data_IF_476545598928
#
_entry.id   IF_476545598928
#
_cell.length_a   1.000
_cell.length_b   1.000
_cell.length_c   1.000
_cell.angle_alpha   90.00
_cell.angle_beta   90.00
_cell.angle_gamma   90.00
#
_symmetry.space_group_name_H-M   'P 1'
#
loop_
_entity.id
_entity.type
_entity.pdbx_description
1 polymer ?
#
# COMPACT_ATOMS: atom_id res chain seq x y z
N UNK A 1 -53.40 54.70 24.53
CA UNK A 1 -52.60 54.51 23.75
C UNK A 1 -51.62 53.37 24.18
N UNK A 2 -51.72 52.19 24.01
CA UNK A 2 -50.69 50.95 24.67
C UNK A 2 -50.47 50.27 23.26
N UNK A 3 -48.74 50.38 23.26
CA UNK A 3 -48.27 49.74 22.29
C UNK A 3 -47.70 48.67 23.04
N UNK A 4 -48.24 47.51 22.54
CA UNK A 4 -47.58 46.17 23.02
C UNK A 4 -46.02 45.56 21.57
N UNK A 5 -45.51 45.64 22.27
CA UNK A 5 -43.68 45.01 21.79
C UNK A 5 -43.82 43.15 22.10
N UNK A 6 -44.33 42.80 20.76
CA UNK A 6 -43.98 41.38 20.83
C UNK A 6 -42.46 41.04 20.61
N UNK A 7 -41.68 40.73 21.31
CA UNK A 7 -40.48 40.13 21.52
C UNK A 7 -40.66 38.77 20.42
N UNK A 8 -39.93 38.52 19.24
CA UNK A 8 -40.14 36.81 18.78
C UNK A 8 -38.52 36.60 19.34
N UNK A 9 -38.43 35.54 19.86
CA UNK A 9 -37.19 34.49 20.45
C UNK A 9 -36.81 34.22 19.40
N UNK A 10 -35.71 34.47 18.64
CA UNK A 10 -34.60 33.32 17.45
C UNK A 10 -34.33 32.47 18.46
N UNK A 11 -35.24 31.33 18.47
CA UNK A 11 -34.54 30.00 19.07
C UNK A 11 -33.80 29.23 17.78
N UNK A 12 -32.90 29.68 17.10
CA UNK A 12 -32.05 29.37 16.37
C UNK A 12 -31.84 27.22 17.17
N UNK A 13 -32.26 26.37 16.51
CA UNK A 13 -31.59 24.93 16.82
C UNK A 13 -29.94 24.82 17.22
N UNK A 14 -29.42 24.40 18.19
CA UNK A 14 -27.91 23.86 18.08
C UNK A 14 -28.17 23.36 17.22
N UNK A 15 -26.96 23.35 16.06
CA UNK A 15 -26.84 22.23 15.24
C UNK A 15 -25.67 21.72 16.31
N UNK A 16 -26.01 20.10 16.36
CA UNK A 16 -25.63 19.17 17.12
C UNK A 16 -24.05 18.98 16.59
N UNK A 17 -22.92 19.36 16.92
CA UNK A 17 -21.59 18.87 16.61
C UNK A 17 -21.39 17.97 16.91
N UNK A 18 -21.61 16.86 16.26
CA UNK A 18 -21.29 15.41 16.13
C UNK A 18 -19.94 15.20 16.47
N UNK A 19 -19.22 14.83 17.02
CA UNK A 19 -17.40 14.58 16.39
C UNK A 19 -17.33 13.95 14.80
N UNK A 20 -16.88 14.59 14.15
CA UNK A 20 -16.68 14.30 12.77
C UNK A 20 -15.66 13.20 13.04
N UNK A 21 -16.46 11.74 12.41
CA UNK A 21 -15.61 10.70 12.97
C UNK A 21 -14.43 10.91 12.15
N UNK A 22 -13.13 10.41 12.60
CA UNK A 22 -11.52 10.58 12.27
C UNK A 22 -11.56 9.88 10.92
N UNK A 23 -11.44 10.40 10.01
CA UNK A 23 -10.50 9.25 8.97
C UNK A 23 -9.39 8.82 9.17
N UNK A 24 -9.42 7.65 9.10
CA UNK A 24 -7.71 6.65 8.84
C UNK A 24 -7.00 6.66 7.49
N UNK A 25 -6.08 7.45 7.51
CA UNK A 25 -5.16 7.34 6.33
C UNK A 25 -4.76 5.49 5.97
N UNK A 26 -4.37 5.00 5.13
CA UNK A 26 -3.68 4.01 4.83
C UNK A 26 -3.12 4.02 3.37
N UNK A 27 -1.65 3.71 3.55
CA UNK A 27 -0.92 4.26 2.80
C UNK A 27 -0.05 2.89 2.20
N UNK A 28 -0.31 2.44 0.87
CA UNK A 28 0.01 1.38 0.19
C UNK A 28 1.02 1.59 -0.97
N UNK A 29 2.20 0.63 -0.72
CA UNK A 29 3.43 1.08 -1.66
C UNK A 29 3.26 -0.32 -2.39
N UNK A 30 3.42 -0.66 -2.92
CA UNK A 30 4.03 -2.34 -3.72
C UNK A 30 3.16 -2.20 -5.36
N UNK A 31 3.54 -3.55 -5.95
CA UNK A 31 3.70 -3.81 -7.33
C UNK A 31 2.35 -4.72 -7.68
N UNK A 32 2.80 -6.30 -8.03
CA UNK A 32 1.57 -7.02 -8.38
C UNK A 32 1.03 -7.89 -7.41
N UNK A 33 1.45 -7.67 -6.38
CA UNK A 33 0.80 -8.15 -4.97
C UNK A 33 0.16 -7.63 -4.59
N UNK A 34 0.03 -6.37 -4.57
CA UNK A 34 -1.24 -5.35 -4.84
C UNK A 34 -2.20 -5.38 -5.64
N UNK A 35 -1.96 -5.46 -6.72
CA UNK A 35 -3.07 -5.72 -7.63
C UNK A 35 -3.39 -7.15 -7.68
N UNK A 36 -2.96 -7.88 -7.84
CA UNK A 36 -3.54 -8.93 -7.60
C UNK A 36 -4.56 -9.82 -6.33
N UNK A 37 -4.10 -8.81 -5.12
CA UNK A 37 -4.22 -8.92 -3.91
C UNK A 37 -5.66 -7.92 -3.82
N UNK A 38 -6.01 -7.29 -4.78
CA UNK A 38 -6.60 -6.10 -4.55
C UNK A 38 -8.12 -6.17 -3.25
N UNK A 39 -8.71 -7.13 -4.00
CA UNK A 39 -10.22 -8.03 -3.16
C UNK A 39 -9.92 -8.10 -1.97
N UNK A 40 -9.40 -8.87 -1.58
CA UNK A 40 -8.47 -9.31 -0.03
C UNK A 40 -8.00 -8.43 0.35
N UNK A 41 -6.85 -7.78 -0.02
CA UNK A 41 -6.32 -5.99 0.75
C UNK A 41 -7.59 -5.86 1.76
N UNK A 42 -8.55 -4.74 0.77
CA UNK A 42 -9.42 -3.86 0.59
C UNK A 42 -10.36 -4.71 2.13
N UNK A 43 -10.99 -6.41 1.59
CA UNK A 43 -11.70 -6.43 2.91
C UNK A 43 -10.89 -6.85 4.09
N UNK A 44 -9.99 -7.15 3.99
CA UNK A 44 -8.81 -7.39 5.32
C UNK A 44 -8.85 -5.81 6.22
N UNK A 45 -8.87 -4.75 5.49
CA UNK A 45 -8.30 -3.35 6.07
C UNK A 45 -9.91 -2.79 6.46
N UNK A 46 -11.02 -2.96 5.52
CA UNK A 46 -12.29 -2.97 6.63
C UNK A 46 -12.83 -3.74 7.58
N UNK A 47 -12.09 -4.75 7.87
CA UNK A 47 -12.76 -5.87 8.79
C UNK A 47 -12.03 -5.45 9.78
N UNK A 48 -10.79 -4.99 9.95
CA UNK A 48 -9.44 -5.15 11.33
C UNK A 48 -9.78 -3.30 11.51
N UNK A 49 -9.87 -2.43 10.67
CA UNK A 49 -10.27 -1.41 11.15
C UNK A 49 -11.76 -0.58 11.26
N UNK A 50 -12.32 -0.26 12.12
CA UNK A 50 -13.48 0.31 12.41
C UNK A 50 -14.16 1.88 11.50
N UNK A 51 -12.60 2.78 11.34
CA UNK A 51 -12.94 4.09 10.64
C UNK A 51 -13.55 4.31 9.85
N UNK A 52 -13.47 5.11 8.72
CA UNK A 52 -13.40 5.44 7.47
C UNK A 52 -12.09 5.59 7.01
N UNK A 53 -12.22 5.05 5.95
CA UNK A 53 -10.61 4.59 5.47
C UNK A 53 -10.36 5.69 4.06
N UNK A 54 -9.46 6.42 4.15
CA UNK A 54 -8.95 6.74 3.10
C UNK A 54 -7.20 5.63 2.53
N UNK A 55 -7.45 5.25 1.55
CA UNK A 55 -6.13 4.47 0.82
C UNK A 55 -5.86 5.45 -0.53
N UNK A 56 -4.20 5.40 0.03
CA UNK A 56 -3.69 6.32 -0.86
C UNK A 56 -2.55 5.05 -1.16
N UNK A 57 -2.34 4.83 -2.36
CA UNK A 57 -1.67 3.55 -3.47
C UNK A 57 -0.66 4.27 -4.44
N UNK A 58 0.52 3.38 -4.40
CA UNK A 58 1.05 3.16 -5.36
C UNK A 58 1.55 2.19 -5.43
N UNK A 59 0.53 1.48 -6.80
CA UNK A 59 0.34 -0.21 -7.16
C UNK A 59 0.49 -0.08 -9.01
N UNK A 60 0.75 -1.23 -9.08
CA UNK A 60 0.75 -1.72 -10.33
C UNK A 60 1.44 -2.80 -10.98
N UNK A 61 1.10 -3.35 -11.61
CA UNK A 61 2.15 -4.59 -12.27
C UNK A 61 3.62 -4.33 -12.91
N UNK A 62 4.63 -4.73 -11.91
CA UNK A 62 6.10 -4.87 -11.87
C UNK A 62 6.33 -3.39 -11.80
N UNK A 63 5.20 -2.45 -10.81
CA UNK A 63 6.20 -1.20 -10.71
C UNK A 63 7.59 -0.94 -9.97
N UNK A 64 7.63 0.06 -9.91
CA UNK A 64 9.28 0.35 -9.52
C UNK A 64 9.26 1.52 -8.07
N UNK A 65 9.99 0.99 -7.35
CA UNK A 65 10.12 2.16 -6.33
C UNK A 65 10.85 3.15 -6.83
N UNK A 66 12.15 3.22 -7.96
CA UNK A 66 13.23 4.15 -8.31
C UNK A 66 12.48 5.01 -9.10
N UNK A 67 12.29 3.98 -10.42
CA UNK A 67 11.83 4.97 -11.85
C UNK A 67 10.74 4.43 -12.37
N UNK A 68 9.76 4.79 -13.88
CA UNK A 68 9.20 4.65 -13.90
C UNK A 68 9.40 3.36 -14.68
N UNK A 69 7.76 2.59 -14.70
CA UNK A 69 8.26 0.93 -15.32
C UNK A 69 7.16 0.73 -15.99
N UNK A 70 7.55 -0.25 -16.67
CA UNK A 70 7.09 -0.92 -17.93
C UNK A 70 6.26 -1.99 -17.62
N UNK A 71 5.04 -2.25 -17.87
CA UNK A 71 4.05 -3.42 -18.49
C UNK A 71 3.61 -3.59 -19.17
N UNK A 72 3.81 -4.18 -19.97
CA UNK A 72 3.28 -4.64 -21.59
C UNK A 72 3.10 -2.90 -22.35
N UNK A 73 1.82 -2.49 -22.91
CA UNK A 73 1.42 -0.95 -23.30
C UNK A 73 1.40 0.26 -22.08
N UNK A 74 1.75 -0.24 -21.08
CA UNK A 74 1.41 1.21 -20.31
C UNK A 74 3.04 0.80 -19.05
N UNK A 75 3.22 2.34 -18.92
CA UNK A 75 4.19 2.74 -18.25
C UNK A 75 3.88 3.60 -16.94
N UNK A 76 4.02 3.37 -15.52
CA UNK A 76 3.85 3.75 -14.74
C UNK A 76 5.06 5.04 -13.95
N UNK A 77 4.92 5.98 -13.11
CA UNK A 77 5.83 6.29 -12.54
C UNK A 77 6.47 5.39 -11.64
N UNK A 78 7.94 5.39 -11.26
CA UNK A 78 8.04 5.12 -10.00
C UNK A 78 7.30 5.60 -8.86
N UNK A 79 7.41 4.59 -7.53
CA UNK A 79 7.00 5.17 -6.69
C UNK A 79 7.38 6.61 -6.09
N UNK A 80 8.89 6.60 -5.89
CA UNK A 80 9.64 8.42 -5.72
C UNK A 80 9.52 8.84 -6.22
N UNK A 81 8.92 8.95 -7.85
CA UNK A 81 8.10 10.13 -8.49
C UNK A 81 6.96 10.12 -8.70
N UNK A 82 5.85 9.55 -8.19
CA UNK A 82 4.75 9.29 -7.97
C UNK A 82 4.08 10.75 -7.28
N UNK A 83 3.07 11.63 -8.06
CA UNK A 83 2.44 12.70 -7.20
C UNK A 83 2.15 12.52 -6.22
N UNK A 84 1.95 11.04 -5.28
CA UNK A 84 1.14 10.89 -4.03
C UNK A 84 1.58 11.97 -3.56
N UNK A 85 2.98 12.38 -3.67
CA UNK A 85 4.22 12.94 -2.47
C UNK A 85 3.69 14.44 -2.24
N UNK A 86 2.82 15.08 -3.61
CA UNK A 86 2.10 15.91 -3.66
C UNK A 86 0.80 16.70 -3.47
N UNK A 87 0.19 15.26 -3.09
CA UNK A 87 -1.15 15.13 -3.38
C UNK A 87 -1.34 14.30 -1.74
N UNK A 88 -0.92 13.99 -0.41
CA UNK A 88 -1.11 13.69 0.34
C UNK A 88 -1.73 14.70 1.27
N UNK A 89 -3.23 14.28 1.80
CA UNK A 89 -3.58 15.15 2.43
C UNK A 89 -2.93 15.92 4.00
N UNK A 90 -3.68 16.64 4.74
CA UNK A 90 -2.90 16.95 6.11
C UNK A 90 -3.18 15.67 6.37
N UNK A 91 -2.45 15.15 8.05
CA UNK A 91 -2.13 14.60 8.61
C UNK A 91 -3.23 14.05 9.56
N UNK A 92 -3.86 13.34 9.56
CA UNK A 92 -5.29 13.25 10.73
C UNK A 92 -5.02 13.06 11.76
N UNK A 93 -6.09 13.11 13.30
CA UNK A 93 -5.90 12.87 14.33
C UNK A 93 -5.85 11.68 14.81
N UNK A 94 -5.65 10.58 14.11
CA UNK A 94 -5.26 9.50 13.61
C UNK A 94 -3.89 8.61 13.22
N UNK A 95 -2.94 8.18 13.44
CA UNK A 95 -1.60 8.04 12.82
C UNK A 95 -1.82 6.95 11.49
N UNK A 96 -1.06 7.49 10.31
CA UNK A 96 -1.58 6.48 9.39
C UNK A 96 -0.71 5.07 9.24
N UNK A 97 -1.43 4.24 8.85
CA UNK A 97 -1.01 3.17 8.47
C UNK A 97 -0.33 2.69 7.01
N UNK A 98 0.99 2.01 7.03
CA UNK A 98 1.93 2.30 5.96
C UNK A 98 1.87 0.61 5.76
N UNK A 99 2.10 0.53 4.96
CA UNK A 99 2.40 -1.02 4.14
C UNK A 99 3.18 -1.12 3.32
N UNK A 100 4.77 -1.46 2.96
CA UNK A 100 5.71 -1.55 1.50
C UNK A 100 6.07 -2.62 1.22
N UNK A 101 5.60 -3.51 0.16
CA UNK A 101 5.81 -4.89 -0.37
C UNK A 101 6.27 -4.36 -1.57
N UNK A 102 6.92 -5.84 -2.11
CA UNK A 102 6.92 -5.67 -3.38
C UNK A 102 8.27 -5.44 -3.71
N UNK A 103 8.99 -4.71 -2.90
CA UNK A 103 10.50 -3.66 -3.09
C UNK A 103 11.10 -4.96 -4.26
N UNK A 104 11.76 -6.56 -4.06
CA UNK A 104 12.43 -7.09 -4.71
C UNK A 104 12.40 -6.70 -6.51
N UNK A 105 11.03 -6.46 -6.80
CA UNK A 105 10.66 -5.96 -8.36
C UNK A 105 11.92 -5.11 -8.83
N UNK A 106 12.90 -4.35 -8.14
CA UNK A 106 13.90 -3.86 -8.53
C UNK A 106 14.73 -4.37 -8.78
N UNK A 107 15.46 -5.38 -8.61
CA UNK A 107 16.44 -6.02 -8.90
C UNK A 107 15.75 -7.09 -10.27
N UNK A 108 15.05 -7.05 -10.82
CA UNK A 108 14.57 -7.23 -12.74
C UNK A 108 15.13 -6.14 -13.12
N UNK A 109 14.48 -4.58 -13.01
CA UNK A 109 15.26 -3.82 -13.27
C UNK A 109 16.58 -3.73 -13.05
N UNK A 110 17.39 -4.88 -12.92
CA UNK A 110 19.30 -4.23 -12.71
C UNK A 110 19.24 -3.32 -11.83
N UNK A 111 18.42 -2.65 -10.49
CA UNK A 111 19.26 -1.87 -10.02
C UNK A 111 20.30 -2.52 -8.96
N UNK A 112 21.30 -1.61 -8.36
CA UNK A 112 22.32 -2.44 -7.38
C UNK A 112 21.08 -2.78 -6.17
N UNK A 113 21.83 -3.45 -5.41
CA UNK A 113 21.01 -3.93 -4.10
C UNK A 113 21.01 -2.41 -3.02
N UNK A 114 22.20 -1.37 -3.30
CA UNK A 114 22.09 -0.88 -2.09
C UNK A 114 20.86 0.71 -2.63
N UNK A 115 20.86 0.95 -4.44
CA UNK A 115 20.11 1.81 -5.30
C UNK A 115 18.74 1.47 -4.39
N UNK A 116 18.54 -0.14 -4.19
CA UNK A 116 16.94 -0.09 -3.89
C UNK A 116 16.63 -0.24 -2.46
N UNK A 117 17.64 -0.60 -1.80
CA UNK A 117 17.62 0.33 -0.14
C UNK A 117 17.90 1.52 0.04
N UNK A 118 18.41 1.99 -0.65
CA UNK A 118 18.49 3.92 -0.28
C UNK A 118 16.68 4.50 -1.19
N UNK A 119 16.64 4.09 -1.93
CA UNK A 119 14.67 3.68 -2.70
C UNK A 119 14.52 3.73 -1.25
N UNK A 120 13.82 2.22 -0.58
CA UNK A 120 13.22 2.05 0.66
C UNK A 120 13.37 3.33 1.50
N UNK A 121 14.23 3.52 2.04
CA UNK A 121 14.63 4.47 2.68
C UNK A 121 14.46 5.76 2.50
N UNK A 122 14.89 6.28 1.66
CA UNK A 122 13.75 7.91 0.98
C UNK A 122 12.56 7.50 1.05
N UNK A 123 11.62 6.30 0.92
CA UNK A 123 9.98 6.29 0.70
C UNK A 123 10.13 6.78 2.10
N UNK A 124 10.70 5.78 3.11
CA UNK A 124 10.27 5.98 4.38
C UNK A 124 10.63 7.32 5.63
N UNK A 125 11.89 8.00 4.47
CA UNK A 125 11.61 8.97 4.94
C UNK A 125 10.30 10.49 4.99
N UNK A 126 9.87 10.44 3.39
CA UNK A 126 8.97 11.40 3.03
C UNK A 126 7.64 10.96 4.08
N UNK A 127 7.54 9.54 4.31
CA UNK A 127 6.24 9.19 5.42
C UNK A 127 6.42 9.72 6.71
N UNK A 128 7.53 9.80 7.08
CA UNK A 128 8.19 9.96 8.84
C UNK A 128 7.69 11.72 8.47
N UNK A 129 8.50 12.16 7.11
CA UNK A 129 7.89 13.88 7.03
C UNK A 129 6.56 14.45 6.78
N UNK A 130 5.94 13.27 6.48
CA UNK A 130 4.44 13.40 5.76
C UNK A 130 3.74 13.85 7.79
N UNK A 131 4.16 12.57 8.32
CA UNK A 131 3.57 11.94 9.86
C UNK A 131 4.59 10.81 10.20
N UNK A 132 5.38 12.04 11.62
CA UNK A 132 6.11 11.30 12.09
C UNK A 132 5.60 9.88 13.10
N UNK A 133 4.30 10.15 13.42
CA UNK A 133 3.31 8.54 14.14
C UNK A 133 2.92 7.80 13.24
N UNK A 134 3.64 8.00 11.47
CA UNK A 134 3.07 6.73 10.79
C UNK A 134 3.57 4.98 11.50
N UNK A 135 2.38 4.47 11.49
CA UNK A 135 2.55 3.17 11.99
C UNK A 135 3.02 2.22 10.72
N UNK A 136 4.39 1.78 10.46
CA UNK A 136 4.92 1.06 9.32
C UNK A 136 5.05 -0.38 9.07
N UNK A 137 4.48 -1.23 8.27
CA UNK A 137 5.04 -2.66 7.90
C UNK A 137 5.89 -2.26 6.82
N UNK A 138 6.81 -3.34 6.86
CA UNK A 138 7.65 -3.47 5.34
C UNK A 138 7.80 -4.84 5.12
N UNK A 139 7.64 -5.53 4.04
CA UNK A 139 7.73 -6.59 4.14
C UNK A 139 9.28 -6.98 3.48
N UNK A 140 9.62 -8.21 3.86
CA UNK A 140 10.85 -9.08 3.54
C UNK A 140 10.76 -9.64 1.97
N UNK A 141 11.73 -10.21 1.25
CA UNK A 141 11.71 -11.08 -0.12
C UNK A 141 11.17 -12.79 0.43
N UNK A 142 10.76 -13.05 -0.80
CA UNK A 142 10.22 -14.07 -0.64
C UNK A 142 11.84 -15.30 -0.92
N UNK A 143 12.85 -14.73 -0.43
CA UNK A 143 13.96 -15.58 -0.56
C UNK A 143 13.78 -16.94 -0.47
N UNK A 144 12.97 -17.77 0.74
CA UNK A 144 13.15 -19.25 0.73
C UNK A 144 12.43 -19.94 -1.13
N UNK A 145 11.18 -19.20 -1.02
CA UNK A 145 10.75 -19.36 -2.21
C UNK A 145 12.00 -19.14 -3.56
N UNK A 146 12.35 -18.30 -3.90
CA UNK A 146 13.51 -18.33 -5.08
C UNK A 146 14.29 -19.06 -4.36
N UNK A 147 14.97 -19.74 -3.66
CA UNK A 147 15.83 -20.58 -3.54
C UNK A 147 15.59 -22.10 -3.65
N UNK A 148 14.32 -22.31 -3.42
CA UNK A 148 13.43 -23.81 -3.65
C UNK A 148 12.92 -23.82 -5.10
N UNK A 149 13.72 -22.54 -6.19
CA UNK A 149 12.94 -22.75 -7.55
C UNK A 149 13.37 -23.13 -8.07
N UNK A 150 13.33 -24.28 -9.04
CA UNK A 150 13.99 -25.53 -10.14
C UNK A 150 14.67 -24.12 -11.60
N UNK A 151 15.83 -24.13 -12.42
CA UNK A 151 16.42 -23.33 -13.01
C UNK A 151 15.25 -23.57 -13.89
N UNK A 152 14.49 -24.10 -14.70
CA UNK A 152 13.61 -24.34 -15.65
C UNK A 152 11.99 -23.31 -15.44
N UNK A 153 11.87 -23.63 -14.03
CA UNK A 153 10.64 -23.05 -13.93
C UNK A 153 11.45 -20.96 -13.68
N UNK A 154 12.56 -20.72 -13.24
CA UNK A 154 12.95 -19.29 -13.20
C UNK A 154 13.09 -18.57 -14.98
N UNK A 155 13.26 -19.81 -15.84
CA UNK A 155 13.33 -19.54 -17.22
C UNK A 155 12.07 -19.16 -17.79
N UNK A 156 11.39 -19.76 -17.43
CA UNK A 156 9.57 -19.85 -17.82
C UNK A 156 9.09 -18.02 -17.28
N UNK A 157 9.16 -18.59 -15.78
CA UNK A 157 8.50 -17.14 -15.32
C UNK A 157 9.64 -15.59 -16.04
N UNK A 158 10.92 -15.60 -16.03
CA UNK A 158 11.56 -14.60 -17.20
C UNK A 158 11.01 -14.26 -18.00
N UNK A 159 10.70 -15.19 -19.22
CA UNK A 159 10.24 -15.11 -20.05
C UNK A 159 9.22 -14.68 -20.01
N UNK A 160 8.06 -14.83 -19.07
CA UNK A 160 6.50 -14.24 -19.01
C UNK A 160 6.42 -12.90 -18.49
N UNK A 161 7.02 -13.38 -17.57
CA UNK A 161 6.76 -11.35 -16.52
C UNK A 161 7.89 -10.50 -16.72
N UNK A 162 9.55 -10.72 -17.51
CA UNK A 162 10.36 -9.77 -17.82
C UNK A 162 11.26 -10.19 -18.95
N UNK A 163 10.78 -10.24 -19.90
CA UNK A 163 10.84 -9.86 -21.36
C UNK A 163 12.19 -9.19 -21.63
N UNK A 164 13.40 -9.96 -21.67
CA UNK A 164 15.02 -8.97 -22.14
C UNK A 164 15.52 -8.68 -20.51
N UNK A 165 14.99 -9.21 -19.66
CA UNK A 165 15.98 -9.30 -18.44
C UNK A 165 16.99 -10.36 -18.77
N UNK A 166 18.62 -10.17 -18.57
CA UNK A 166 19.61 -11.31 -18.90
C UNK A 166 19.88 -11.58 -17.57
N UNK A 167 18.88 -11.24 -16.17
CA UNK A 167 19.64 -12.00 -14.92
C UNK A 167 19.05 -13.46 -15.06
N UNK A 168 19.94 -14.03 -14.42
CA UNK A 168 20.14 -15.38 -13.99
C UNK A 168 19.79 -15.50 -12.55
N UNK A 169 19.12 -17.02 -12.36
CA UNK A 169 18.23 -17.41 -11.27
C UNK A 169 19.68 -16.97 -10.18
N UNK A 170 21.21 -17.48 -10.03
CA UNK A 170 21.65 -17.45 -9.49
C UNK A 170 22.21 -15.82 -8.86
N UNK A 171 22.45 -14.98 -10.07
CA UNK A 171 22.14 -13.60 -9.49
C UNK A 171 21.17 -12.69 -9.00
N UNK A 172 20.12 -13.60 -9.50
CA UNK A 172 18.36 -13.05 -8.38
C UNK A 172 18.39 -13.70 -7.27
N UNK A 173 18.87 -14.69 -6.53
CA UNK A 173 19.15 -15.46 -5.29
C UNK A 173 20.10 -14.74 -4.37
N UNK A 174 21.13 -14.12 -5.06
CA UNK A 174 22.27 -13.55 -4.66
C UNK A 174 22.47 -12.06 -3.89
N UNK A 175 21.09 -11.10 -5.11
CA UNK A 175 20.79 -10.09 -4.98
C UNK A 175 19.47 -9.95 -3.69
N UNK A 176 18.88 -11.39 -4.04
CA UNK A 176 17.63 -11.38 -3.25
C UNK A 176 18.27 -11.28 -1.83
N UNK A 177 19.10 -12.59 -1.51
CA UNK A 177 19.49 -12.58 0.09
C UNK A 177 20.28 -11.39 0.03
N UNK A 178 21.17 -10.26 -0.07
CA UNK A 178 21.83 -9.56 -0.21
C UNK A 178 20.92 -8.19 0.14
N UNK A 179 19.36 -7.85 -0.68
CA UNK A 179 18.66 -7.15 -0.09
C UNK A 179 18.01 -7.68 0.76
N UNK A 180 17.75 -8.53 1.37
CA UNK A 180 17.22 -9.40 2.52
C UNK A 180 17.78 -8.60 3.86
N UNK A 181 19.00 -8.78 3.72
CA UNK A 181 20.07 -8.39 4.69
C UNK A 181 20.05 -7.04 4.61
N UNK A 182 20.14 -5.93 3.87
CA UNK A 182 20.03 -5.08 3.82
C UNK A 182 18.39 -4.41 4.49
N UNK A 183 17.63 -5.14 4.46
CA UNK A 183 15.93 -4.69 4.72
C UNK A 183 16.26 -4.65 5.79
N UNK A 184 16.27 -6.07 6.37
CA UNK A 184 16.45 -6.29 8.10
C UNK A 184 17.77 -5.36 8.73
N UNK A 185 18.42 -4.95 8.33
CA UNK A 185 19.45 -3.85 9.23
C UNK A 185 18.81 -2.50 8.99
N UNK A 186 18.15 -1.80 7.73
CA UNK A 186 17.30 -0.55 7.98
C UNK A 186 16.02 -0.41 8.36
N UNK A 187 15.48 -1.75 8.76
CA UNK A 187 14.05 -2.32 9.51
C UNK A 187 14.64 -1.89 10.95
N UNK A 188 15.94 -2.67 11.03
CA UNK A 188 15.97 -2.21 12.82
C UNK A 188 16.42 -0.77 13.01
N UNK A 189 17.46 -0.33 12.31
CA UNK A 189 18.10 1.27 12.64
C UNK A 189 17.08 2.09 12.80
N UNK A 190 15.55 1.77 11.79
CA UNK A 190 14.53 2.78 11.83
C UNK A 190 13.40 2.34 13.00
N UNK A 191 13.48 1.07 13.43
CA UNK A 191 12.23 0.84 14.49
C UNK A 191 11.21 -0.05 13.39
N UNK A 192 11.54 -0.29 12.35
CA UNK A 192 10.12 -1.04 11.70
C UNK A 192 10.15 -2.01 12.15
N UNK A 193 8.47 -2.71 11.70
CA UNK A 193 8.05 -3.71 11.53
C UNK A 193 8.46 -4.58 10.30
N UNK A 194 9.78 -5.53 10.00
CA UNK A 194 9.77 -6.26 9.37
C UNK A 194 9.06 -7.27 9.75
N UNK A 195 8.29 -7.80 8.06
CA UNK A 195 7.68 -8.98 8.03
C UNK A 195 8.01 -9.60 6.54
N UNK A 196 8.71 -11.36 7.02
CA UNK A 196 9.10 -12.14 6.13
C UNK A 196 8.04 -12.96 5.55
N UNK A 197 7.83 -12.84 4.40
CA UNK A 197 6.24 -13.52 3.98
C UNK A 197 6.96 -15.42 4.18
N UNK A 198 5.60 -15.74 4.32
CA UNK A 198 5.85 -17.20 4.41
C UNK A 198 6.25 -17.92 2.94
N UNK A 199 6.98 -18.90 3.01
CA UNK A 199 7.40 -19.71 1.69
C UNK A 199 6.09 -20.47 1.60
N UNK A 200 5.18 -20.80 1.61
CA UNK A 200 3.94 -21.85 1.70
C UNK A 200 2.75 -20.63 0.66
N UNK A 201 2.85 -19.07 1.19
CA UNK A 201 2.33 -18.22 0.23
C UNK A 201 2.52 -18.45 -1.11
N UNK A 202 3.83 -19.18 -1.51
CA UNK A 202 4.10 -19.03 -3.08
C UNK A 202 4.04 -20.51 -3.75
N UNK A 203 4.13 -20.31 -5.01
CA UNK A 203 3.68 -21.48 -5.57
C UNK A 203 4.73 -21.65 -6.83
N UNK A 204 4.17 -22.01 -7.96
CA UNK A 204 5.15 -22.63 -9.02
C UNK A 204 5.61 -20.86 -9.69
N UNK A 205 4.79 -19.73 -9.11
CA UNK A 205 5.68 -18.44 -9.34
C UNK A 205 5.93 -18.21 -7.83
N UNK A 206 7.39 -17.68 -7.91
CA UNK A 206 8.15 -17.19 -6.61
C UNK A 206 7.52 -16.24 -6.33
N UNK A 207 6.93 -15.68 -7.14
CA UNK A 207 6.96 -13.71 -6.73
C UNK A 207 5.32 -13.25 -6.43
N UNK A 208 4.81 -14.03 -7.13
CA UNK A 208 2.99 -13.92 -6.41
C UNK A 208 2.21 -14.60 -5.49
N UNK A 209 1.64 -14.35 -4.38
CA UNK A 209 1.30 -15.06 -3.87
C UNK A 209 -0.38 -16.02 -4.32
N UNK A 210 -0.44 -17.25 -3.91
CA UNK A 210 -1.00 -18.05 -4.47
C UNK A 210 -2.74 -17.61 -4.13
N UNK A 211 -3.76 -17.42 -4.91
CA UNK A 211 -4.65 -16.76 -5.13
C UNK A 211 -5.49 -17.23 -3.95
N UNK A 212 -5.44 -18.22 -3.21
CA UNK A 212 -5.88 -18.78 -1.77
C UNK A 212 -5.21 -18.20 -0.71
N UNK A 213 -3.80 -17.88 -0.67
CA UNK A 213 -3.03 -17.41 0.35
C UNK A 213 -3.71 -15.64 0.37
N UNK A 214 -3.69 -15.23 -0.33
CA UNK A 214 -4.03 -13.58 -0.01
C UNK A 214 -4.71 -12.97 1.31
N UNK A 215 -5.58 -13.35 1.41
CA UNK A 215 -6.25 -13.07 2.23
C UNK A 215 -5.53 -13.41 3.80
N UNK A 216 -5.01 -14.42 4.00
CA UNK A 216 -3.99 -15.01 4.86
C UNK A 216 -2.52 -13.69 4.90
N UNK A 217 -2.08 -13.53 4.00
CA UNK A 217 -1.01 -12.80 3.68
C UNK A 217 -1.40 -11.31 4.17
N UNK A 218 -1.94 -10.19 3.65
CA UNK A 218 -2.03 -9.01 3.87
C UNK A 218 -3.03 -9.39 5.82
N UNK A 219 -3.70 -10.13 5.89
CA UNK A 219 -3.99 -10.29 7.35
C UNK A 219 -2.82 -10.10 8.26
N UNK A 220 -1.78 -10.88 8.09
CA UNK A 220 -0.48 -11.13 8.31
C UNK A 220 0.27 -9.97 8.79
N UNK A 221 -0.28 -9.20 7.42
CA UNK A 221 0.65 -7.92 7.49
C UNK A 221 -0.21 -6.96 8.11
N UNK A 222 -1.12 -6.46 8.03
CA UNK A 222 -2.15 -6.13 9.33
C UNK A 222 -1.92 -5.84 10.41
N UNK A 223 -2.07 -7.21 10.90
CA UNK A 223 -1.97 -7.35 12.37
C UNK A 223 -1.09 -6.80 13.18
N UNK A 224 0.00 -6.83 11.97
CA UNK A 224 1.36 -5.96 12.88
C UNK A 224 1.42 -4.42 12.95
N UNK A 225 0.13 -3.84 12.42
CA UNK A 225 -0.16 -2.49 12.64
C UNK A 225 -0.19 -2.61 14.79
N UNK A 226 0.17 -1.75 15.14
CA UNK A 226 -0.54 -1.70 16.57
C UNK A 226 -1.67 -1.25 16.65
N UNK A 227 -2.32 -0.93 16.34
CA UNK A 227 -3.47 0.01 15.86
C UNK A 227 -4.77 -1.24 15.97
N UNK A 228 -4.39 -2.37 15.34
CA UNK A 228 -5.34 -3.44 15.41
C UNK A 228 -5.39 -4.28 17.24
N UNK A 229 -4.33 -3.71 17.96
CA UNK A 229 -4.19 -4.49 19.11
C UNK A 229 -5.29 -3.82 20.24
N UNK A 230 -5.81 -2.19 19.88
CA UNK A 230 -6.36 -0.94 20.80
C UNK A 230 -7.95 -0.99 20.52
N UNK A 231 -8.15 -1.68 19.46
CA UNK A 231 -9.88 -1.64 19.33
C UNK A 231 -10.50 -2.85 19.87
N UNK A 232 -9.74 -3.41 21.16
CA UNK A 232 -10.61 -4.46 21.64
C UNK A 232 -11.33 -3.60 22.95
N UNK A 233 -11.13 -2.35 23.04
CA UNK A 233 -11.30 -1.48 24.23
C UNK A 233 -11.84 -0.38 24.08
N UNK A 234 -12.17 0.13 22.66
CA UNK A 234 -13.21 0.85 22.23
C UNK A 234 -14.93 0.42 22.32
N UNK A 235 -16.12 1.32 22.36
CA UNK A 235 -17.39 0.55 22.91
C UNK A 235 -17.35 -0.02 21.32
N UNK A 236 -18.13 -1.12 21.06
CA UNK A 236 -18.08 -1.53 19.81
C UNK A 236 -19.15 -0.82 18.83
N UNK A 237 -18.76 -0.01 17.71
CA UNK A 237 -19.63 1.11 17.29
C UNK A 237 -21.19 0.62 17.25
N UNK A 238 -22.23 1.10 17.38
CA UNK A 238 -23.77 0.95 17.22
C UNK A 238 -23.97 -0.23 15.67
N UNK A 239 -23.36 0.46 15.05
CA UNK A 239 -23.15 -0.26 13.24
C UNK A 239 -22.22 -0.11 12.72
N UNK A 240 -21.89 -1.50 12.81
CA UNK A 240 -21.12 -1.72 12.17
C UNK A 240 -20.91 -1.04 10.14
N UNK A 241 -19.54 -0.26 9.82
CA UNK A 241 -19.31 0.57 8.71
C UNK A 241 -19.79 -0.86 7.55
N UNK A 242 -20.48 -0.39 6.47
CA UNK A 242 -20.37 -1.32 5.25
C UNK A 242 -19.57 -1.61 4.70
N UNK A 243 -18.93 -2.25 4.46
CA UNK A 243 -18.06 -3.41 3.72
C UNK A 243 -18.38 -3.18 2.11
N UNK A 244 -17.54 -2.33 1.76
CA UNK A 244 -17.18 -1.93 0.18
C UNK A 244 -16.23 -2.59 -0.82
N UNK A 245 -16.66 -3.26 -2.02
CA UNK A 245 -15.75 -3.94 -2.56
C UNK A 245 -15.24 -2.61 -3.66
N UNK A 246 -14.57 -1.80 -3.72
CA UNK A 246 -13.63 -0.94 -4.50
C UNK A 246 -13.27 -1.48 -5.74
N UNK A 247 -13.30 -1.33 -6.82
CA UNK A 247 -12.88 -1.80 -8.19
C UNK A 247 -10.87 -1.30 -7.64
N UNK A 248 -10.08 -2.75 -8.49
CA UNK A 248 -9.28 -2.07 -8.73
C UNK A 248 -8.91 -0.74 -9.14
N UNK A 249 -8.15 -0.08 -8.43
CA UNK A 249 -8.09 1.36 -8.46
C UNK A 249 -6.45 2.00 -9.90
N UNK A 250 -7.37 3.06 -11.02
CA UNK A 250 -6.63 3.40 -11.85
C UNK A 250 -5.60 4.19 -11.23
N UNK A 251 -4.25 4.12 -11.55
CA UNK A 251 -3.53 5.41 -11.29
C UNK A 251 -3.56 6.33 -11.79
N UNK A 252 -3.45 7.79 -10.97
CA UNK A 252 -3.52 8.93 -11.60
C UNK A 252 -2.73 9.23 -13.01
N UNK A 253 -1.55 9.15 -13.03
CA UNK A 253 -0.81 8.93 -14.30
C UNK A 253 -0.34 7.78 -14.71
N UNK A 254 -1.07 7.59 -16.11
CA UNK A 254 -0.59 6.54 -17.08
C UNK A 254 -0.22 6.85 -18.09
N UNK A 255 1.14 6.22 -18.30
CA UNK A 255 1.41 6.76 -20.01
C UNK A 255 1.54 5.07 -20.94
N UNK A 256 0.04 5.33 -22.04
CA UNK A 256 0.14 4.20 -23.11
C UNK A 256 0.36 4.96 -24.51
N UNK A 257 1.07 3.96 -24.95
CA UNK A 257 1.76 3.88 -26.25
C UNK A 257 2.20 5.46 -26.21
N UNK A 258 3.18 6.47 -25.48
CA UNK A 258 3.49 7.55 -25.61
C UNK A 258 2.42 9.04 -25.22
N UNK A 259 1.18 8.65 -25.27
CA UNK A 259 0.15 9.61 -24.44
C UNK A 259 0.13 9.06 -22.98
N UNK A 260 0.35 10.15 -21.98
CA UNK A 260 0.19 10.33 -20.76
C UNK A 260 -1.49 10.66 -20.51
N UNK A 261 -2.18 10.07 -19.86
CA UNK A 261 -3.40 10.15 -19.43
C UNK A 261 -3.53 9.92 -17.65
N UNK A 262 -3.94 11.09 -17.28
CA UNK A 262 -4.11 11.98 -15.99
C UNK A 262 -5.74 11.38 -15.45
N UNK A 263 -5.74 10.97 -14.28
CA UNK A 263 -7.01 10.49 -14.16
C UNK A 263 -7.89 11.05 -12.54
N UNK A 264 -8.56 11.65 -12.38
CA UNK A 264 -8.55 12.31 -11.16
C UNK A 264 -8.85 11.48 -9.90
N UNK A 265 -8.83 12.01 -9.19
CA UNK A 265 -8.31 11.71 -7.86
C UNK A 265 -9.65 11.80 -6.49
N UNK A 266 -10.08 11.57 -5.91
CA UNK A 266 -10.25 10.02 -5.71
C UNK A 266 -10.77 9.46 -6.86
N UNK A 267 -10.28 7.82 -6.93
CA UNK A 267 -10.96 6.95 -7.76
C UNK A 267 -11.96 6.28 -7.29
N UNK A 268 -12.13 6.02 -6.33
CA UNK A 268 -13.39 5.27 -5.34
C UNK A 268 -13.66 6.16 -4.18
N UNK A 269 -15.27 6.46 -4.12
CA UNK A 269 -15.54 7.17 -2.57
C UNK A 269 -16.77 6.41 -2.35
N UNK A 270 -16.93 6.29 -0.90
CA UNK A 270 -18.34 5.94 -0.65
C UNK A 270 -18.28 6.52 1.32
N UNK A 271 -19.19 6.26 1.80
CA UNK A 271 -19.27 6.83 3.40
C UNK A 271 -18.33 6.28 4.54
N UNK A 272 -17.61 4.99 4.08
CA UNK A 272 -16.78 4.08 4.84
C UNK A 272 -15.09 3.48 4.24
N UNK A 273 -15.17 4.60 2.76
CA UNK A 273 -14.07 3.94 1.67
C UNK A 273 -13.94 5.21 1.03
N UNK A 274 -12.39 5.30 0.56
CA UNK A 274 -12.28 6.17 -0.03
C UNK A 274 -10.90 5.51 -0.85
N UNK A 275 -10.56 6.04 -2.19
CA UNK A 275 -9.14 5.51 -2.91
C UNK A 275 -8.81 6.49 -3.99
N UNK A 276 -7.11 6.37 -3.57
CA UNK A 276 -7.01 7.66 -4.54
C UNK A 276 -5.33 6.70 -4.56
N UNK A 277 -5.31 6.60 -6.13
CA UNK A 277 -4.13 5.89 -6.83
C UNK A 277 -3.48 6.34 -7.49
N UNK A 278 -1.88 6.54 -7.00
CA UNK A 278 -1.12 7.43 -7.80
C UNK A 278 0.30 6.90 -8.52
#
# INVERSE_FOLDING_TARGET
MTANGFTESDTRPAVSDSPAVAIRHVLLFGASNLVLGWPALTRQLQQQIAQPLHIHTCLGMGRSYIRPSRCLARVLPGILESRLWQNLPRPSAAPPLVLLTDVGNDIIYRFSVTDIQQAVAETLRRIRTWDARADIVLTGLPVQALDDLPPFRFQIARRLLFQGSPLTLTEARQQAHELQQLLVQLAADQQLRLVQPDRAWYGLDPIHYRRRCRDTAFQTYFSRWTVSSSAATSPTPECPLPTVAPPLPISADVTRRGRLTVTPQPVFQSRSLQVSAW
#
